data_IF_659757619728
#
_entry.id   IF_659757619728
#
_cell.length_a   1.000
_cell.length_b   1.000
_cell.length_c   1.000
_cell.angle_alpha   90.00
_cell.angle_beta   90.00
_cell.angle_gamma   90.00
#
_symmetry.space_group_name_H-M   'P 1'
#
loop_
_entity.id
_entity.type
_entity.pdbx_description
1 polymer ?
#
# COMPACT_ATOMS: atom_id res chain seq x y z
N UNK A 1 11.93 5.24 -19.32
CA UNK A 1 12.12 4.45 -19.17
C UNK A 1 12.37 4.49 -17.21
N UNK A 2 11.47 3.86 -16.64
CA UNK A 2 11.65 3.62 -15.38
C UNK A 2 12.69 2.71 -14.64
N UNK A 3 13.93 3.00 -14.18
CA UNK A 3 14.39 4.39 -13.76
C UNK A 3 15.95 4.04 -14.67
N UNK A 4 16.28 3.37 -16.19
CA UNK A 4 17.54 3.22 -16.00
C UNK A 4 18.50 4.30 -16.07
N UNK A 5 18.05 5.48 -16.27
CA UNK A 5 18.64 6.99 -16.14
C UNK A 5 19.30 6.66 -14.85
N UNK A 6 18.85 6.84 -13.94
CA UNK A 6 19.25 6.59 -12.53
C UNK A 6 20.80 5.17 -12.83
N UNK A 7 20.73 4.41 -13.31
CA UNK A 7 21.79 3.42 -13.18
C UNK A 7 23.27 3.81 -14.26
N UNK A 8 22.64 4.41 -14.96
CA UNK A 8 23.96 4.93 -15.96
C UNK A 8 24.32 6.46 -15.55
N UNK A 9 23.52 6.63 -14.60
CA UNK A 9 24.17 7.78 -13.52
C UNK A 9 25.31 7.57 -12.41
N UNK A 10 24.71 6.98 -11.79
CA UNK A 10 25.51 5.95 -10.72
C UNK A 10 26.67 5.32 -11.36
N UNK A 11 26.34 4.12 -12.67
CA UNK A 11 27.81 3.74 -13.30
C UNK A 11 28.91 5.03 -13.89
N UNK A 12 28.23 6.23 -14.36
CA UNK A 12 29.36 7.16 -14.83
C UNK A 12 29.83 8.01 -13.73
N UNK A 13 29.30 8.48 -12.52
CA UNK A 13 29.69 9.28 -11.81
C UNK A 13 30.89 8.04 -10.94
N UNK A 14 31.15 6.98 -10.70
CA UNK A 14 31.75 5.68 -10.48
C UNK A 14 32.85 5.83 -11.34
N UNK A 15 33.16 5.77 -12.39
CA UNK A 15 34.15 5.50 -13.63
C UNK A 15 34.49 7.20 -13.35
N UNK A 16 33.85 8.57 -13.33
CA UNK A 16 34.57 9.35 -12.97
C UNK A 16 35.39 9.90 -11.72
N UNK A 17 35.15 9.18 -10.51
CA UNK A 17 36.03 9.51 -9.91
C UNK A 17 37.46 8.89 -9.86
N UNK A 18 36.99 7.24 -10.36
CA UNK A 18 37.62 6.57 -10.74
C UNK A 18 38.91 7.07 -12.00
N UNK A 19 38.55 7.31 -12.91
CA UNK A 19 39.25 8.72 -13.75
C UNK A 19 40.01 9.65 -13.36
N UNK A 20 39.48 10.53 -12.51
CA UNK A 20 40.63 11.11 -11.92
C UNK A 20 41.11 10.98 -10.40
N UNK A 21 41.18 9.71 -10.31
CA UNK A 21 41.95 9.62 -8.94
C UNK A 21 41.12 10.41 -7.62
N UNK A 22 40.34 10.45 -7.69
CA UNK A 22 39.24 10.84 -6.84
C UNK A 22 38.97 9.73 -5.26
N UNK A 23 39.59 10.00 -4.38
CA UNK A 23 38.99 8.76 -3.28
C UNK A 23 37.70 9.54 -2.76
N UNK A 24 36.54 9.18 -2.51
CA UNK A 24 35.72 10.18 -1.77
C UNK A 24 35.67 9.29 -0.14
N UNK A 25 35.26 10.40 0.72
CA UNK A 25 35.45 10.28 2.08
C UNK A 25 34.67 9.27 2.51
N UNK A 26 33.85 9.15 2.28
CA UNK A 26 32.99 7.77 2.15
C UNK A 26 32.45 6.65 1.04
N UNK A 27 32.65 5.35 1.23
CA UNK A 27 32.48 4.49 0.34
C UNK A 27 31.63 4.67 -0.56
N UNK A 28 31.34 4.46 -1.89
CA UNK A 28 30.54 4.50 -2.83
C UNK A 28 30.13 2.81 -3.15
N UNK A 29 28.70 2.58 -2.48
CA UNK A 29 27.94 1.33 -2.98
C UNK A 29 27.02 1.55 -4.11
N UNK A 30 27.06 0.87 -5.06
CA UNK A 30 26.21 1.11 -5.94
C UNK A 30 24.98 -0.41 -5.89
N UNK A 31 23.81 -0.26 -5.93
CA UNK A 31 23.00 -1.32 -5.82
C UNK A 31 21.61 -1.69 -6.82
N UNK A 32 21.75 -2.21 -7.40
CA UNK A 32 20.93 -2.33 -8.71
C UNK A 32 19.89 -3.43 -8.31
N UNK A 33 18.57 -3.06 -8.39
CA UNK A 33 17.69 -4.20 -8.36
C UNK A 33 16.73 -4.24 -9.57
N UNK A 34 15.59 -5.09 -9.90
CA UNK A 34 14.71 -5.83 -11.12
C UNK A 34 13.32 -5.26 -11.03
N UNK A 35 12.92 -5.14 -9.43
CA UNK A 35 11.66 -5.75 -9.16
C UNK A 35 10.63 -4.64 -8.56
N UNK A 36 10.98 -3.25 -8.17
CA UNK A 36 10.67 -2.40 -7.73
C UNK A 36 9.03 -1.79 -8.24
N UNK A 37 8.85 -2.10 -9.18
CA UNK A 37 7.41 -1.69 -9.65
C UNK A 37 6.44 -3.02 -8.86
N UNK A 38 7.36 -4.33 -9.08
CA UNK A 38 6.54 -5.36 -9.08
C UNK A 38 6.45 -6.21 -7.45
N UNK A 39 6.55 -5.27 -6.20
CA UNK A 39 6.85 -5.12 -4.83
C UNK A 39 8.10 -5.44 -4.53
N UNK A 40 9.08 -5.40 -5.22
CA UNK A 40 10.66 -5.83 -4.69
C UNK A 40 10.83 -6.62 -3.98
N UNK A 41 9.84 -8.21 -4.15
CA UNK A 41 10.38 -9.24 -3.10
C UNK A 41 11.79 -9.75 -3.43
N UNK A 42 12.44 -9.63 -5.02
CA UNK A 42 13.43 -10.33 -5.39
C UNK A 42 14.65 -9.59 -5.44
N UNK A 43 14.35 -8.50 -5.29
CA UNK A 43 15.11 -7.02 -5.13
C UNK A 43 15.63 -6.48 -4.05
N UNK A 44 15.14 -5.22 -3.85
CA UNK A 44 15.85 -4.83 -1.88
C UNK A 44 15.36 -6.00 -1.21
N UNK A 45 13.86 -6.03 -1.03
CA UNK A 45 13.93 -7.25 0.08
C UNK A 45 14.16 -8.50 0.64
N UNK A 46 14.98 -8.84 -1.21
CA UNK A 46 16.30 -9.80 -0.52
C UNK A 46 17.23 -9.74 -0.45
N UNK A 47 17.97 -8.60 -1.20
CA UNK A 47 19.17 -7.72 -0.45
C UNK A 47 18.90 -7.45 1.23
N UNK A 48 18.02 -7.08 1.64
CA UNK A 48 18.10 -6.78 3.12
C UNK A 48 17.75 -7.90 4.11
N UNK A 49 17.12 -8.70 3.75
CA UNK A 49 17.01 -10.15 4.07
C UNK A 49 18.59 -10.92 3.70
N UNK A 50 19.16 -11.34 3.24
CA UNK A 50 20.58 -11.97 3.16
C UNK A 50 22.29 -11.45 3.02
N UNK A 51 21.80 -9.95 2.84
CA UNK A 51 23.25 -8.94 2.43
C UNK A 51 22.86 -7.58 3.57
N UNK A 52 22.06 -7.98 4.85
CA UNK A 52 22.25 -6.74 5.66
C UNK A 52 23.45 -5.98 6.02
N UNK A 53 24.06 -7.00 6.19
CA UNK A 53 25.68 -6.61 6.31
C UNK A 53 26.32 -5.56 5.60
N UNK A 54 25.69 -5.37 4.43
CA UNK A 54 26.11 -4.26 3.25
C UNK A 54 25.33 -3.11 3.70
N UNK A 55 24.82 -2.82 4.50
CA UNK A 55 24.32 -1.32 5.35
C UNK A 55 24.25 -1.21 6.82
N UNK A 56 25.24 0.31 6.87
CA UNK A 56 25.19 0.28 8.27
C UNK A 56 24.43 1.74 8.55
N UNK A 57 24.33 1.85 10.53
CA UNK A 57 23.19 2.63 10.92
C UNK A 57 23.63 4.29 10.19
N UNK A 58 24.86 4.11 9.74
CA UNK A 58 25.36 5.95 9.48
C UNK A 58 25.76 5.86 8.04
N UNK A 59 24.76 4.98 7.10
CA UNK A 59 25.02 4.96 5.95
C UNK A 59 23.69 6.10 5.34
N UNK A 60 24.72 7.14 4.06
CA UNK A 60 23.80 7.78 3.28
C UNK A 60 23.26 6.98 2.32
N UNK A 61 21.88 6.83 2.60
CA UNK A 61 21.25 6.16 1.12
C UNK A 61 20.33 6.83 0.23
N UNK A 62 20.44 6.95 -1.19
CA UNK A 62 20.18 7.72 -2.07
C UNK A 62 19.22 7.30 -2.86
N UNK A 63 17.88 7.14 -3.24
CA UNK A 63 17.09 6.47 -4.14
C UNK A 63 17.29 7.57 -5.55
N UNK A 64 17.91 7.40 -6.16
CA UNK A 64 17.57 8.33 -7.22
C UNK A 64 16.47 7.83 -8.24
N UNK A 65 14.99 7.94 -7.65
CA UNK A 65 13.89 7.77 -8.74
C UNK A 65 13.51 8.78 -8.76
N UNK A 66 12.64 9.55 -7.73
CA UNK A 66 11.60 10.33 -7.25
C UNK A 66 12.54 11.97 -7.64
N UNK A 67 11.81 12.87 -8.59
CA UNK A 67 12.21 14.39 -8.65
C UNK A 67 11.56 15.03 -9.11
N UNK A 68 11.98 16.47 -9.26
CA UNK A 68 11.33 17.56 -9.99
C UNK A 68 11.92 17.85 -11.08
N UNK A 69 11.03 18.56 -12.15
CA UNK A 69 11.71 18.59 -13.27
C UNK A 69 13.03 20.07 -13.61
N UNK A 70 13.07 21.30 -12.30
CA UNK A 70 13.87 22.06 -12.00
C UNK A 70 15.34 21.77 -10.73
N UNK A 71 15.01 19.94 -10.30
CA UNK A 71 15.75 19.75 -9.35
C UNK A 71 15.99 19.91 -8.00
N UNK A 72 14.86 20.78 -8.09
CA UNK A 72 14.54 21.45 -6.55
C UNK A 72 14.09 20.78 -5.46
N UNK A 73 13.20 19.31 -5.53
CA UNK A 73 13.09 19.09 -4.31
C UNK A 73 13.99 17.75 -4.55
N UNK A 74 14.16 17.33 -3.09
CA UNK A 74 14.12 15.87 -2.46
C UNK A 74 13.23 15.31 -1.65
N UNK A 75 13.01 13.95 -2.17
CA UNK A 75 12.05 12.85 -0.93
C UNK A 75 12.52 12.60 0.04
N UNK A 76 12.40 12.98 1.00
CA UNK A 76 13.25 12.03 2.68
C UNK A 76 12.07 11.26 3.75
N UNK A 77 10.51 10.94 3.04
CA UNK A 77 10.04 10.31 3.40
C UNK A 77 8.66 9.67 2.78
N UNK A 78 7.92 8.76 2.99
CA UNK A 78 7.27 8.46 2.19
C UNK A 78 6.15 7.56 2.99
N UNK A 79 4.97 7.62 2.72
CA UNK A 79 3.76 7.26 3.37
C UNK A 79 4.08 5.50 2.97
N UNK A 80 3.89 4.72 4.47
CA UNK A 80 3.61 3.12 4.00
C UNK A 80 2.18 3.12 3.13
N UNK A 81 2.66 1.83 2.32
CA UNK A 81 1.51 1.32 1.36
C UNK A 81 0.57 0.04 2.00
N UNK A 82 -0.52 0.11 1.87
CA UNK A 82 -1.42 -1.48 2.40
C UNK A 82 -2.62 -1.59 1.70
N UNK A 83 -2.62 -2.37 0.72
CA UNK A 83 -3.79 -2.61 -0.29
C UNK A 83 -4.47 -3.74 0.43
N UNK A 84 -5.71 -3.82 0.59
CA UNK A 84 -6.86 -5.00 0.94
C UNK A 84 -8.04 -5.12 -0.30
N UNK A 85 -8.43 -6.62 0.00
CA UNK A 85 -9.12 -7.00 -0.85
C UNK A 85 -9.98 -7.59 0.46
N UNK A 86 -11.41 -6.81 0.28
CA UNK A 86 -12.42 -7.72 1.49
C UNK A 86 -13.51 -8.18 0.51
N UNK A 87 -13.66 -9.72 1.03
CA UNK A 87 -14.66 -10.46 0.54
C UNK A 87 -15.82 -10.63 1.47
N UNK A 88 -17.23 -10.48 1.57
CA UNK A 88 -18.56 -10.76 2.27
C UNK A 88 -19.05 -11.67 1.47
N UNK A 89 -19.38 -12.42 2.14
CA UNK A 89 -19.79 -13.50 1.90
C UNK A 89 -21.36 -13.76 2.99
N UNK A 90 -22.22 -13.85 1.70
CA UNK A 90 -23.81 -13.83 2.40
C UNK A 90 -24.51 -15.25 1.76
N UNK A 91 -25.93 -15.09 1.46
CA UNK A 91 -26.75 -16.08 0.75
C UNK A 91 -27.76 -15.83 -0.33
N UNK A 92 -27.54 -16.07 -1.53
CA UNK A 92 -27.73 -15.41 -2.52
C UNK A 92 -29.69 -16.19 -2.59
N UNK A 93 -30.30 -15.07 -3.19
CA UNK A 93 -31.86 -15.86 -3.37
C UNK A 93 -32.04 -14.76 -4.10
N UNK A 94 -33.69 -14.89 -5.05
CA UNK A 94 -34.37 -13.82 -5.53
C UNK A 94 -34.42 -13.08 -4.75
N UNK A 95 -34.54 -11.63 -5.61
CA UNK A 95 -34.77 -10.56 -5.51
C UNK A 95 -35.96 -9.81 -4.55
N UNK A 96 -37.23 -10.60 -5.19
CA UNK A 96 -38.70 -10.69 -4.58
C UNK A 96 -38.50 -11.81 -3.21
N UNK A 97 -37.51 -12.02 -2.53
CA UNK A 97 -37.46 -12.45 -1.10
C UNK A 97 -36.51 -12.79 -0.30
N UNK A 98 -35.87 -11.32 -0.27
CA UNK A 98 -34.98 -11.24 0.24
C UNK A 98 -34.54 -11.61 1.76
N UNK A 99 -35.33 -12.17 2.46
CA UNK A 99 -36.13 -12.57 3.69
C UNK A 99 -34.71 -13.80 3.90
N UNK A 100 -35.42 -14.43 2.61
CA UNK A 100 -34.46 -15.92 2.34
C UNK A 100 -33.23 -15.85 2.06
N UNK A 101 -32.74 -14.63 2.34
CA UNK A 101 -31.12 -14.27 1.69
C UNK A 101 -30.31 -13.46 2.60
N UNK A 102 -29.00 -13.62 2.26
CA UNK A 102 -27.91 -12.02 3.26
C UNK A 102 -27.23 -11.69 2.33
N UNK A 103 -27.95 -10.40 1.78
CA UNK A 103 -27.18 -9.09 0.64
C UNK A 103 -25.64 -9.05 1.02
N UNK A 104 -25.06 -9.73 0.46
CA UNK A 104 -23.71 -9.24 0.48
C UNK A 104 -23.36 -7.93 0.20
N UNK A 105 -23.63 -6.96 -0.79
CA UNK A 105 -23.86 -6.15 -1.76
C UNK A 105 -24.11 -4.87 -0.30
N UNK A 106 -25.15 -5.15 -0.01
CA UNK A 106 -25.67 -4.00 1.24
C UNK A 106 -24.84 -4.51 2.14
N UNK A 107 -24.25 -5.64 2.81
CA UNK A 107 -23.24 -5.49 3.75
C UNK A 107 -21.63 -4.87 3.38
N UNK A 108 -21.52 -4.97 1.87
CA UNK A 108 -20.60 -4.84 1.68
C UNK A 108 -20.36 -2.66 1.44
N UNK A 109 -21.32 -2.49 1.16
CA UNK A 109 -21.79 -1.07 0.99
C UNK A 109 -21.77 -0.33 2.62
N UNK A 110 -22.38 -0.84 3.66
CA UNK A 110 -22.29 -0.61 4.94
C UNK A 110 -20.49 -0.79 5.55
N UNK A 111 -20.03 -1.64 5.00
CA UNK A 111 -18.19 -1.92 5.18
C UNK A 111 -17.92 -0.85 4.72
N UNK A 112 -17.94 -0.27 3.46
CA UNK A 112 -17.52 0.96 2.58
C UNK A 112 -17.85 2.14 3.55
N UNK A 113 -18.75 2.55 3.98
CA UNK A 113 -19.15 3.45 4.45
C UNK A 113 -18.18 3.81 6.00
N UNK A 114 -18.46 2.08 6.66
CA UNK A 114 -17.03 2.57 7.97
C UNK A 114 -15.89 2.44 7.74
N UNK A 115 -15.25 2.09 6.25
CA UNK A 115 -13.59 2.43 6.18
C UNK A 115 -13.43 4.10 6.72
N UNK A 116 -14.08 4.89 6.93
CA UNK A 116 -14.07 6.38 7.32
C UNK A 116 -13.70 6.56 8.73
N UNK A 117 -14.42 5.55 9.06
CA UNK A 117 -13.72 5.82 11.16
C UNK A 117 -12.64 5.30 11.71
N UNK A 118 -11.59 4.72 10.40
CA UNK A 118 -10.28 4.68 10.72
C UNK A 118 -9.52 5.96 10.44
N UNK A 119 -10.06 6.85 9.92
CA UNK A 119 -9.66 7.92 9.78
C UNK A 119 -9.14 8.82 11.38
N UNK A 120 -10.53 8.36 12.24
CA UNK A 120 -10.71 9.03 13.53
C UNK A 120 -9.82 7.99 14.39
N UNK A 121 -9.57 6.60 14.12
CA UNK A 121 -8.63 6.09 14.98
C UNK A 121 -7.33 5.93 14.63
N UNK A 122 -7.05 6.65 13.58
CA UNK A 122 -5.36 7.12 13.14
C UNK A 122 -5.44 8.71 12.92
N UNK A 123 -6.20 9.35 13.56
CA UNK A 123 -6.30 10.96 13.63
C UNK A 123 -4.69 11.83 13.62
N UNK A 124 -3.62 10.97 13.61
CA UNK A 124 -2.27 11.71 13.79
C UNK A 124 -2.18 12.60 12.75
N UNK A 125 -1.11 13.23 12.57
CA UNK A 125 -0.70 14.50 11.95
C UNK A 125 0.36 14.58 11.60
N UNK A 126 1.16 14.73 10.67
CA UNK A 126 2.81 15.02 10.20
C UNK A 126 2.43 15.29 8.58
N UNK A 127 2.95 17.02 9.55
CA UNK A 127 2.88 17.96 8.32
C UNK A 127 4.15 18.27 7.30
N UNK A 128 5.03 16.89 7.07
CA UNK A 128 5.93 16.44 6.14
C UNK A 128 5.37 15.85 5.27
N UNK A 129 4.02 15.36 5.20
CA UNK A 129 3.25 14.61 4.12
C UNK A 129 2.15 14.98 3.78
N UNK A 130 1.73 14.93 2.02
CA UNK A 130 0.53 15.82 2.17
C UNK A 130 -0.67 14.75 1.21
N UNK A 131 -1.63 14.13 1.47
CA UNK A 131 -2.33 14.96 3.09
C UNK A 131 -1.58 14.78 4.08
N UNK A 132 -1.17 15.12 5.46
CA UNK A 132 -0.74 15.15 6.14
C UNK A 132 -0.82 14.12 7.73
N UNK A 133 -2.39 13.15 7.00
CA UNK A 133 -2.52 12.08 7.83
C UNK A 133 -2.92 10.63 6.96
N UNK A 134 -2.70 9.55 7.71
CA UNK A 134 -3.25 8.38 7.08
C UNK A 134 -4.62 8.59 6.20
N UNK A 135 -4.67 7.90 4.87
CA UNK A 135 -5.86 8.29 4.30
C UNK A 135 -6.11 5.81 3.99
N UNK A 136 -7.61 6.16 4.21
CA UNK A 136 -7.84 4.78 3.71
C UNK A 136 -9.00 5.00 2.83
N UNK A 137 -9.12 4.54 1.22
CA UNK A 137 -9.73 4.87 0.57
C UNK A 137 -10.25 3.52 -0.02
N UNK A 138 -11.23 3.58 -0.15
CA UNK A 138 -12.48 2.30 -1.05
C UNK A 138 -11.81 2.58 -2.47
N UNK A 139 -11.34 2.21 -3.63
CA UNK A 139 -11.00 2.35 -4.59
C UNK A 139 -11.47 1.69 -5.83
N UNK A 140 -12.01 0.53 -5.72
CA UNK A 140 -12.30 -0.64 -6.43
C UNK A 140 -13.51 -1.78 -5.82
N UNK A 141 -14.51 -1.92 -6.77
CA UNK A 141 -15.75 -2.68 -6.34
C UNK A 141 -15.28 -4.20 -8.02
N UNK A 142 -15.88 -5.44 -7.60
CA UNK A 142 -15.76 -6.15 -8.43
C UNK A 142 -17.35 -6.31 -8.97
N UNK A 143 -17.87 -6.85 -9.97
CA UNK A 143 -19.08 -7.44 -10.37
C UNK A 143 -19.21 -8.67 -9.46
N UNK A 144 -20.63 -8.59 -9.02
CA UNK A 144 -21.55 -9.77 -8.18
C UNK A 144 -22.09 -10.82 -8.92
N UNK A 145 -23.01 -10.06 -9.27
CA UNK A 145 -24.23 -10.68 -10.17
C UNK A 145 -24.54 -10.07 -11.15
N UNK A 146 -24.98 -11.53 -12.65
CA UNK A 146 -25.67 -10.85 -13.76
C UNK A 146 -26.97 -10.32 -13.79
N UNK A 147 -27.82 -10.74 -12.52
CA UNK A 147 -29.30 -10.27 -13.03
C UNK A 147 -30.01 -9.61 -11.81
N UNK A 148 -30.69 -8.33 -12.37
CA UNK A 148 -30.67 -7.55 -11.44
C UNK A 148 -31.73 -7.93 -10.46
N UNK A 149 -32.52 -9.27 -11.11
CA UNK A 149 -33.25 -10.04 -9.96
C UNK A 149 -32.68 -10.68 -9.22
N UNK A 150 -31.53 -10.69 -9.02
CA UNK A 150 -30.80 -11.45 -7.54
C UNK A 150 -30.22 -10.95 -6.46
N UNK A 151 -30.33 -11.49 -5.17
CA UNK A 151 -29.72 -10.84 -4.32
C UNK A 151 -28.43 -11.45 -4.39
N UNK A 152 -27.15 -10.34 -4.36
CA UNK A 152 -25.91 -10.94 -4.45
C UNK A 152 -25.37 -11.81 -3.13
N UNK A 153 -24.69 -13.16 -3.44
CA UNK A 153 -24.16 -13.98 -2.07
C UNK A 153 -23.23 -13.54 -1.97
N UNK A 154 -21.90 -13.28 -2.75
CA UNK A 154 -20.78 -12.98 -2.92
C UNK A 154 -20.57 -11.06 -2.87
N UNK A 155 -19.70 -10.21 -2.57
CA UNK A 155 -19.24 -9.49 -3.09
C UNK A 155 -18.03 -9.20 -2.62
N UNK A 156 -17.38 -8.31 -3.35
CA UNK A 156 -15.63 -8.07 -3.01
C UNK A 156 -15.11 -6.31 -3.64
N UNK A 157 -14.67 -5.91 -2.33
CA UNK A 157 -14.17 -4.63 -2.84
C UNK A 157 -12.37 -4.44 -2.34
N UNK A 158 -12.27 -3.28 -2.87
CA UNK A 158 -10.49 -2.80 -2.52
C UNK A 158 -10.47 -1.49 -1.51
N UNK A 159 -9.97 -0.99 -0.83
CA UNK A 159 -8.86 -0.28 0.02
C UNK A 159 -7.51 -0.11 -0.35
N UNK A 160 -7.16 1.38 -0.54
CA UNK A 160 -5.91 1.62 -0.49
C UNK A 160 -5.73 2.67 0.43
N UNK A 161 -4.55 2.11 1.73
CA UNK A 161 -4.37 2.84 2.82
C UNK A 161 -2.97 3.23 2.52
N UNK A 162 -2.56 4.80 2.91
CA UNK A 162 -1.68 5.37 2.77
C UNK A 162 -1.59 5.78 4.65
N UNK A 163 -0.02 4.79 4.83
CA UNK A 163 -0.26 4.62 6.69
C UNK A 163 0.98 5.93 7.19
N UNK A 164 1.08 6.98 8.15
CA UNK A 164 1.79 7.31 8.24
C UNK A 164 3.03 6.96 8.78
N UNK A 165 4.80 6.93 8.76
CA UNK A 165 5.57 6.32 9.32
C UNK A 165 5.22 6.34 10.83
N UNK A 166 5.73 4.97 11.50
CA UNK A 166 5.35 4.69 12.81
C UNK A 166 4.07 4.09 13.16
N UNK A 167 3.04 3.99 12.56
CA UNK A 167 2.08 3.34 12.70
C UNK A 167 2.43 1.75 12.43
N UNK A 168 2.03 1.00 12.40
CA UNK A 168 1.87 -0.53 12.35
C UNK A 168 0.70 -0.85 11.67
N UNK A 169 1.21 -1.75 10.15
CA UNK A 169 -0.26 -2.43 9.24
C UNK A 169 -0.48 -3.21 9.91
N UNK A 170 0.05 -3.99 10.50
CA UNK A 170 -0.49 -5.09 11.61
C UNK A 170 -1.92 -4.12 12.45
N UNK A 171 -1.27 -3.22 13.21
CA UNK A 171 -2.31 -2.56 14.02
C UNK A 171 -3.67 -1.97 13.45
N UNK A 172 -2.88 -1.86 11.81
CA UNK A 172 -4.00 -0.93 10.70
C UNK A 172 -5.02 -1.94 10.48
N UNK A 173 -4.74 -3.07 9.84
CA UNK A 173 -5.01 -4.29 9.41
C UNK A 173 -5.87 -5.18 10.68
N UNK A 174 -5.98 -5.24 11.90
CA UNK A 174 -6.43 -5.25 13.06
C UNK A 174 -7.97 -4.88 12.87
N UNK A 175 -7.10 -2.97 13.05
CA UNK A 175 -8.85 -2.54 13.08
C UNK A 175 -9.66 -2.38 12.02
N UNK A 176 -9.13 -2.71 10.78
CA UNK A 176 -10.26 -2.86 9.57
C UNK A 176 -11.06 -4.11 9.72
N UNK A 177 -9.93 -5.04 10.19
CA UNK A 177 -11.05 -7.03 10.71
C UNK A 177 -12.18 -6.45 11.73
N UNK A 178 -11.75 -5.49 12.77
CA UNK A 178 -12.85 -5.80 13.90
C UNK A 178 -14.08 -4.98 13.29
N UNK A 179 -13.59 -3.59 12.31
CA UNK A 179 -15.14 -2.42 12.17
C UNK A 179 -15.57 -3.86 10.91
N UNK A 180 -14.97 -4.58 9.98
CA UNK A 180 -15.79 -5.39 9.25
C UNK A 180 -16.43 -6.46 9.44
N UNK A 181 -15.77 -7.29 10.83
CA UNK A 181 -16.21 -8.18 11.65
C UNK A 181 -18.00 -7.45 11.71
N UNK A 182 -17.50 -6.54 12.85
CA UNK A 182 -19.01 -5.94 13.78
C UNK A 182 -20.15 -5.33 12.41
N UNK A 183 -19.68 -4.70 11.54
CA UNK A 183 -20.59 -4.92 10.29
C UNK A 183 -21.21 -6.75 10.03
N UNK A 184 -20.46 -7.50 9.83
CA UNK A 184 -20.87 -8.36 9.47
C UNK A 184 -21.68 -9.11 9.82
N UNK A 185 -21.45 -9.25 11.86
CA UNK A 185 -22.34 -9.49 12.03
C UNK A 185 -23.76 -8.81 12.57
N UNK A 186 -24.18 -7.60 12.38
CA UNK A 186 -25.29 -6.75 11.61
C UNK A 186 -26.05 -7.72 10.90
N UNK A 187 -25.48 -7.62 9.50
CA UNK A 187 -25.98 -7.89 8.38
C UNK A 187 -26.07 -9.70 8.43
N UNK A 188 -25.45 -10.63 8.82
CA UNK A 188 -25.65 -12.05 9.25
C UNK A 188 -25.01 -12.43 7.94
N UNK A 189 -23.71 -12.38 7.48
CA UNK A 189 -22.62 -12.00 6.35
C UNK A 189 -21.41 -12.92 7.20
N UNK A 190 -20.86 -12.89 6.41
CA UNK A 190 -19.19 -13.50 7.09
C UNK A 190 -18.03 -12.87 5.89
N UNK A 191 -16.99 -12.27 6.67
CA UNK A 191 -15.76 -10.96 5.90
C UNK A 191 -14.45 -12.22 6.16
N UNK A 192 -14.10 -11.79 4.77
CA UNK A 192 -12.62 -12.22 4.98
C UNK A 192 -11.80 -11.17 3.87
#
# INVERSE_FOLDING_TARGET
>A
EDNQQAIVCGLLIAQELKAQGITPDLSLGLIFVSDEETSSRYGIHYILKTHADLFGPDDFVVVPDYGVADGSSIEISEKGQLWMRVEVLGHQCHASRPQEGRNSLVAAADMILHVRDLESIYAQVDPLFQPPCCTFVPTRHEENVPNINSLPGKDVFYIDCRILPGISHDDVLASVREIMEAVAERHGVTVD
#
